data_IF_599607592864
#
_entry.id   IF_599607592864
#
_cell.length_a   1.000
_cell.length_b   1.000
_cell.length_c   1.000
_cell.angle_alpha   90.00
_cell.angle_beta   90.00
_cell.angle_gamma   90.00
#
_symmetry.space_group_name_H-M   'P 1'
#
loop_
_entity.id
_entity.type
_entity.pdbx_description
1 polymer ?
#
# COMPACT_ATOMS: atom_id res chain seq x y z
N UNK A 1 -12.62 -20.16 4.30
CA UNK A 1 -11.33 -19.53 3.46
C UNK A 1 -10.76 -18.32 3.00
N UNK A 2 -9.72 -17.91 3.16
CA UNK A 2 -9.68 -16.48 2.27
C UNK A 2 -9.61 -16.48 0.92
N UNK A 3 -9.79 -15.53 0.42
CA UNK A 3 -9.92 -15.46 -1.50
C UNK A 3 -8.50 -15.73 -1.54
N UNK A 4 -7.96 -15.01 -1.33
CA UNK A 4 -6.49 -14.54 -1.91
C UNK A 4 -5.40 -15.71 -0.64
N UNK A 5 -4.13 -15.92 -0.85
CA UNK A 5 -3.56 -16.74 -0.16
C UNK A 5 -2.26 -15.66 0.20
N UNK A 6 -1.98 -14.97 -0.55
CA UNK A 6 -0.86 -13.90 -0.71
C UNK A 6 -1.06 -12.73 -1.11
N UNK A 7 -1.17 -11.34 -0.39
CA UNK A 7 -1.23 -10.15 -0.34
C UNK A 7 -0.50 -9.33 0.04
N UNK A 8 -0.04 -8.40 -1.54
CA UNK A 8 0.65 -7.39 -1.15
C UNK A 8 -0.66 -6.06 -0.58
N UNK A 9 -0.46 -5.13 0.88
CA UNK A 9 -1.22 -4.33 0.94
C UNK A 9 -0.41 -3.14 0.88
N UNK A 10 -1.09 -2.27 0.28
CA UNK A 10 -0.49 -0.85 -0.06
C UNK A 10 -1.89 -0.39 0.68
N UNK A 11 -1.16 0.83 1.46
CA UNK A 11 -1.58 1.89 2.44
C UNK A 11 -0.84 3.52 2.62
N UNK A 12 -2.10 4.22 2.09
CA UNK A 12 -1.93 5.52 2.06
C UNK A 12 -1.03 6.08 3.61
N UNK A 13 0.31 7.04 3.44
CA UNK A 13 0.30 7.07 4.65
C UNK A 13 -0.13 8.68 4.88
N UNK A 14 -1.09 8.97 3.84
CA UNK A 14 -2.43 10.03 4.16
C UNK A 14 -3.57 9.60 5.54
N UNK A 15 -3.64 8.39 4.96
CA UNK A 15 -4.89 7.52 6.03
C UNK A 15 -4.16 7.25 7.54
N UNK A 16 -3.05 7.63 7.93
CA UNK A 16 -2.13 7.55 9.17
C UNK A 16 -2.04 8.91 9.60
N UNK A 17 -2.55 9.75 9.00
CA UNK A 17 -2.81 11.25 10.06
C UNK A 17 -3.84 11.53 10.83
N UNK A 18 -5.22 10.52 10.61
CA UNK A 18 -6.32 11.20 11.26
C UNK A 18 -7.02 12.19 10.91
N UNK A 19 -7.21 12.90 11.38
CA UNK A 19 -7.89 14.55 11.59
C UNK A 19 -6.81 15.28 11.92
N UNK A 20 -5.61 14.95 12.22
CA UNK A 20 -4.65 15.84 12.62
C UNK A 20 -4.09 16.64 11.35
N UNK A 21 -4.02 16.10 10.00
CA UNK A 21 -3.41 16.54 8.49
C UNK A 21 -2.27 16.15 8.40
N UNK A 22 -1.17 15.64 9.16
CA UNK A 22 -0.13 15.55 9.39
C UNK A 22 0.48 14.72 10.64
N UNK A 23 1.42 14.04 10.29
CA UNK A 23 2.27 13.11 11.35
C UNK A 23 1.66 11.59 11.29
N UNK A 24 1.17 10.95 12.52
CA UNK A 24 0.57 9.97 12.44
C UNK A 24 -0.62 9.90 13.88
N UNK A 25 -1.49 9.10 13.89
CA UNK A 25 -3.02 9.01 14.58
C UNK A 25 -2.44 7.59 15.13
N UNK A 26 -2.34 7.43 16.41
CA UNK A 26 -1.88 6.34 16.95
C UNK A 26 -3.15 5.54 17.65
N UNK A 27 -4.53 5.69 17.54
CA UNK A 27 -5.44 5.51 17.45
C UNK A 27 -5.97 4.45 16.16
N UNK A 28 -5.65 5.47 14.56
CA UNK A 28 -5.40 4.83 13.58
C UNK A 28 -4.67 4.40 13.10
N UNK A 29 -3.56 3.94 13.61
CA UNK A 29 -2.22 2.41 13.28
C UNK A 29 -2.83 1.91 14.23
N UNK A 30 -3.71 1.88 15.21
CA UNK A 30 -3.88 0.64 16.21
C UNK A 30 -5.28 -0.41 14.95
N UNK A 31 -6.15 0.52 14.53
CA UNK A 31 -6.83 0.19 14.13
C UNK A 31 -6.52 -0.36 12.89
N UNK A 32 -5.47 -0.44 12.31
CA UNK A 32 -4.94 -1.33 10.94
C UNK A 32 -4.18 -2.16 11.33
N UNK A 33 -3.71 -1.67 12.46
CA UNK A 33 -2.48 -3.06 13.25
C UNK A 33 -3.69 -4.40 13.05
N UNK A 34 -4.82 -3.75 13.93
CA UNK A 34 -6.32 -5.21 14.32
C UNK A 34 -6.71 -5.43 13.32
N UNK A 35 -7.13 -4.64 12.18
CA UNK A 35 -7.54 -5.22 11.12
C UNK A 35 -6.34 -6.42 10.21
N UNK A 36 -4.98 -6.26 10.41
CA UNK A 36 -3.87 -6.56 9.87
C UNK A 36 -3.71 -8.26 10.50
N UNK A 37 -4.11 -7.84 11.70
CA UNK A 37 -4.28 -9.25 12.62
C UNK A 37 -5.25 -10.15 12.15
N UNK A 38 -6.10 -9.51 12.21
CA UNK A 38 -7.64 -10.42 11.65
C UNK A 38 -7.55 -10.90 10.27
N UNK A 39 -6.76 -10.52 9.45
CA UNK A 39 -6.08 -11.39 8.32
C UNK A 39 -5.28 -12.29 8.25
N UNK A 40 -4.19 -11.97 8.85
CA UNK A 40 -3.16 -13.22 9.55
C UNK A 40 -3.95 -14.37 10.05
N UNK A 41 -5.10 -14.05 11.12
CA UNK A 41 -5.59 -14.87 11.56
C UNK A 41 -6.34 -16.15 10.58
N UNK A 42 -6.91 -15.40 9.53
CA UNK A 42 -7.66 -16.08 8.29
C UNK A 42 -6.40 -16.84 7.19
N UNK A 43 -5.10 -16.71 7.73
CA UNK A 43 -4.47 -17.76 7.54
C UNK A 43 -3.69 -17.09 6.17
N UNK A 44 -4.10 -15.20 5.97
CA UNK A 44 -2.87 -14.69 4.55
C UNK A 44 -1.94 -14.14 4.73
N UNK A 45 -0.74 -14.30 3.53
CA UNK A 45 0.04 -13.80 4.00
C UNK A 45 0.27 -12.55 3.50
N UNK A 46 1.10 -11.77 4.45
CA UNK A 46 0.64 -10.10 4.32
C UNK A 46 2.18 -9.68 3.88
N UNK A 47 2.65 -8.91 2.74
CA UNK A 47 3.19 -7.94 2.60
C UNK A 47 3.20 -6.59 2.51
N UNK A 48 3.19 -5.29 2.92
CA UNK A 48 2.83 -4.18 3.51
C UNK A 48 3.60 -3.09 2.46
N UNK A 49 3.43 -1.99 1.83
CA UNK A 49 3.73 -1.14 1.23
C UNK A 49 3.13 0.25 2.27
N UNK A 50 3.66 1.36 2.66
CA UNK A 50 3.20 2.57 3.19
C UNK A 50 3.80 3.63 2.42
N UNK A 51 2.53 4.20 2.04
CA UNK A 51 3.45 5.88 2.05
C UNK A 51 3.56 6.90 2.81
N UNK A 52 4.63 7.61 2.52
CA UNK A 52 5.16 8.58 3.58
C UNK A 52 4.54 9.92 3.30
N UNK A 53 3.16 9.75 2.34
CA UNK A 53 2.99 11.92 2.53
C UNK A 53 2.26 12.57 3.38
N UNK A 54 1.78 11.75 4.69
CA UNK A 54 1.62 12.44 5.66
C UNK A 54 2.84 13.04 6.55
N UNK A 55 4.15 12.70 6.22
CA UNK A 55 5.53 12.74 7.02
C UNK A 55 6.17 14.12 6.00
N UNK A 56 6.23 13.49 4.93
CA UNK A 56 6.87 14.45 3.54
C UNK A 56 6.54 14.17 1.64
N UNK A 57 6.58 14.91 1.17
CA UNK A 57 5.97 14.83 -0.22
C UNK A 57 6.91 15.31 -1.32
N UNK A 58 7.58 14.29 -1.67
CA UNK A 58 9.02 14.69 -2.65
C UNK A 58 8.37 16.16 -3.60
N UNK A 59 7.19 14.98 -4.76
CA UNK A 59 6.84 16.32 -5.57
C UNK A 59 6.40 17.90 -5.22
N UNK A 60 6.21 18.20 -3.94
CA UNK A 60 5.48 19.34 -3.46
C UNK A 60 6.52 20.04 -2.85
N UNK A 61 7.71 19.11 -2.15
CA UNK A 61 8.75 19.89 -1.61
C UNK A 61 9.84 20.24 -3.05
N UNK A 62 9.78 19.99 -4.31
CA UNK A 62 10.29 20.13 -5.29
C UNK A 62 10.48 21.19 -6.00
N UNK A 63 8.57 21.79 -5.74
CA UNK A 63 8.29 23.55 -6.31
C UNK A 63 8.38 24.49 -4.79
N UNK A 64 9.13 24.12 -3.77
CA UNK A 64 9.85 24.49 -2.44
C UNK A 64 11.19 25.15 -2.82
N UNK A 65 11.87 24.70 -3.56
CA UNK A 65 13.39 25.01 -3.90
C UNK A 65 14.37 23.55 -3.23
N UNK A 66 13.28 22.68 -3.10
CA UNK A 66 14.49 21.38 -2.97
C UNK A 66 14.82 20.53 -4.34
N UNK A 67 15.92 19.87 -4.74
CA UNK A 67 16.23 18.95 -5.05
C UNK A 67 15.44 18.14 -5.53
N UNK A 68 14.85 17.33 -6.99
CA UNK A 68 13.99 16.21 -6.74
C UNK A 68 14.57 14.74 -6.31
N UNK A 69 15.57 14.72 -6.25
CA UNK A 69 16.38 13.87 -5.95
C UNK A 69 16.17 13.46 -4.53
N UNK A 70 16.74 14.54 -4.07
CA UNK A 70 16.74 15.03 -2.17
C UNK A 70 15.07 15.04 -1.82
N UNK A 71 14.48 15.54 -2.52
CA UNK A 71 12.86 14.96 -1.93
C UNK A 71 12.35 14.12 -2.10
N UNK A 72 12.71 12.69 -3.12
CA UNK A 72 12.16 11.97 -3.13
C UNK A 72 13.02 10.76 -1.79
N UNK A 73 14.44 11.10 -1.63
CA UNK A 73 15.12 10.47 -0.45
C UNK A 73 14.14 10.90 0.32
N UNK A 74 13.67 11.71 1.01
CA UNK A 74 13.45 12.51 1.90
C UNK A 74 11.91 11.35 2.27
N UNK A 75 11.39 11.27 1.25
CA UNK A 75 10.00 10.79 0.91
C UNK A 75 10.31 9.22 1.25
N UNK A 76 11.24 8.92 0.85
CA UNK A 76 11.82 7.25 1.30
C UNK A 76 11.62 7.08 2.92
N UNK A 77 12.87 8.39 3.41
CA UNK A 77 12.45 8.08 5.00
C UNK A 77 11.45 7.98 5.52
N UNK A 78 10.50 9.05 4.86
CA UNK A 78 9.47 8.98 5.46
C UNK A 78 8.27 7.55 5.53
N UNK A 79 8.69 6.97 4.42
CA UNK A 79 7.91 5.62 4.58
C UNK A 79 8.70 4.56 5.39
N UNK A 80 9.49 4.64 5.77
CA UNK A 80 10.85 4.08 6.82
C UNK A 80 10.47 4.30 8.43
N UNK A 81 9.14 5.95 8.62
CA UNK A 81 9.11 6.35 10.25
C UNK A 81 8.01 5.73 9.90
N UNK A 82 6.81 5.43 9.22
CA UNK A 82 5.32 4.56 9.12
C UNK A 82 5.53 3.44 8.99
N UNK A 83 6.67 2.68 8.80
CA UNK A 83 6.68 1.26 8.93
C UNK A 83 7.19 0.62 10.29
N UNK A 84 8.15 1.64 10.74
CA UNK A 84 8.57 1.84 12.11
C UNK A 84 7.34 1.93 13.43
N UNK A 85 6.86 2.64 12.96
CA UNK A 85 5.51 2.50 13.91
C UNK A 85 4.25 1.69 13.52
N UNK A 86 4.25 1.49 11.99
CA UNK A 86 3.25 0.11 12.26
C UNK A 86 3.95 -1.45 12.65
N UNK A 87 5.11 -1.80 12.75
CA UNK A 87 5.71 -2.52 13.36
C UNK A 87 5.62 -2.45 14.79
N UNK A 88 6.09 -1.54 15.14
CA UNK A 88 5.43 -1.35 16.74
C UNK A 88 4.15 -1.81 17.15
N UNK A 89 3.19 -0.95 16.38
CA UNK A 89 1.39 -1.07 16.77
C UNK A 89 1.69 -2.69 16.68
N UNK A 90 1.66 -3.51 16.03
CA UNK A 90 1.57 -5.11 15.28
C UNK A 90 2.40 -5.35 16.38
N UNK A 91 3.73 -5.37 17.34
CA UNK A 91 4.08 -5.98 18.50
C UNK A 91 3.82 -5.57 19.25
N UNK A 92 3.02 -4.45 19.90
CA UNK A 92 2.22 -4.46 20.47
C UNK A 92 1.00 -5.38 20.79
N UNK A 93 0.69 -5.70 19.90
CA UNK A 93 -0.79 -7.10 19.90
C UNK A 93 -0.06 -8.10 19.53
N UNK A 94 0.95 -8.17 19.64
CA UNK A 94 2.04 -10.03 19.46
C UNK A 94 1.97 -10.53 18.50
N UNK A 95 1.77 -9.19 17.29
CA UNK A 95 1.84 -10.02 15.37
C UNK A 95 3.58 -9.43 15.17
N UNK A 96 4.26 -10.45 14.91
CA UNK A 96 5.97 -10.44 14.66
C UNK A 96 5.98 -9.54 13.18
N UNK A 97 6.43 -8.57 12.91
CA UNK A 97 7.27 -7.75 11.61
C UNK A 97 8.32 -7.66 11.59
N UNK A 98 8.72 -7.90 9.87
CA UNK A 98 9.52 -7.20 9.72
C UNK A 98 10.09 -6.00 8.90
N UNK A 99 10.72 -5.45 9.10
CA UNK A 99 11.23 -4.08 8.31
C UNK A 99 12.07 -3.97 7.49
N UNK A 100 11.36 -4.22 5.78
CA UNK A 100 12.82 -4.13 5.08
C UNK A 100 12.72 -2.91 3.86
N UNK A 101 14.18 -2.26 4.10
CA UNK A 101 14.10 -1.56 3.45
C UNK A 101 14.98 -1.43 2.34
N UNK A 102 14.52 -0.63 0.97
CA UNK A 102 15.51 -1.15 -0.09
C UNK A 102 16.42 -0.15 -0.59
N UNK A 103 16.62 0.44 0.34
CA UNK A 103 17.85 0.92 0.53
C UNK A 103 18.76 0.66 1.90
N UNK A 104 20.29 0.42 1.78
CA UNK A 104 20.57 0.06 3.26
C UNK A 104 20.26 0.97 4.43
N UNK A 105 19.65 0.72 5.31
CA UNK A 105 19.47 1.60 6.76
C UNK A 105 19.46 0.46 7.93
N UNK A 106 20.52 -0.69 8.05
CA UNK A 106 21.21 -1.28 9.09
C UNK A 106 21.70 -0.33 10.30
N UNK A 107 21.17 -0.18 11.40
CA UNK A 107 20.20 -1.13 12.14
C UNK A 107 19.10 -0.67 12.02
N UNK A 108 18.06 0.12 11.25
CA UNK A 108 16.94 0.48 11.90
C UNK A 108 15.73 -0.51 10.75
N UNK A 109 16.17 -1.11 9.91
CA UNK A 109 15.73 -1.97 8.77
C UNK A 109 16.51 -2.88 8.43
N UNK A 110 16.21 -3.88 7.88
CA UNK A 110 16.95 -4.89 7.44
C UNK A 110 16.51 -4.55 5.74
N UNK A 111 18.22 -4.90 4.83
CA UNK A 111 18.21 -5.23 3.69
C UNK A 111 17.08 -5.90 2.86
N UNK A 112 16.15 -5.21 2.46
CA UNK A 112 15.33 -5.82 1.51
C UNK A 112 15.90 -7.10 0.40
N UNK A 113 15.36 -8.15 0.47
CA UNK A 113 15.60 -9.07 -0.61
C UNK A 113 13.84 -9.90 -0.59
N UNK A 114 13.55 -10.06 -1.94
CA UNK A 114 12.59 -11.24 -1.95
C UNK A 114 12.05 -12.11 -1.49
N UNK A 115 13.34 -13.26 -1.24
CA UNK A 115 13.06 -13.99 -0.27
C UNK A 115 13.47 -13.62 1.17
N UNK A 116 13.93 -12.98 1.75
CA UNK A 116 13.73 -12.44 3.12
C UNK A 116 11.86 -12.22 3.64
N UNK A 117 11.15 -11.28 2.43
CA UNK A 117 9.99 -11.05 3.02
C UNK A 117 8.92 -12.36 2.38
N UNK A 118 9.27 -13.19 1.61
CA UNK A 118 8.62 -14.50 1.19
C UNK A 118 8.55 -15.72 2.51
N UNK A 119 9.86 -15.73 3.04
CA UNK A 119 10.22 -16.68 4.47
C UNK A 119 9.30 -15.76 5.76
N UNK A 120 9.41 -14.13 5.43
CA UNK A 120 8.49 -13.89 6.59
C UNK A 120 7.29 -13.98 6.83
N UNK A 121 6.84 -13.86 5.56
CA UNK A 121 5.11 -13.89 5.40
C UNK A 121 5.08 -15.83 5.32
N UNK A 122 5.48 -16.72 5.13
CA UNK A 122 5.77 -18.23 5.03
C UNK A 122 5.19 -18.70 6.71
N UNK A 123 6.65 -17.63 7.51
CA UNK A 123 6.36 -18.22 9.27
C UNK A 123 5.28 -17.31 9.55
N UNK A 124 3.78 -16.89 9.17
CA UNK A 124 2.83 -15.86 8.97
C UNK A 124 3.04 -14.61 9.91
N UNK A 125 4.51 -13.95 9.73
CA UNK A 125 4.98 -12.67 10.03
C UNK A 125 4.99 -12.19 8.85
N UNK A 126 4.90 -10.64 9.64
CA UNK A 126 3.85 -9.42 8.43
C UNK A 126 5.66 -9.25 7.65
N UNK A 127 5.60 -9.18 6.44
CA UNK A 127 7.17 -8.08 5.78
C UNK A 127 6.53 -6.52 5.66
N UNK A 128 6.86 -5.54 6.13
CA UNK A 128 7.00 -4.11 6.12
C UNK A 128 8.16 -3.74 4.89
N UNK A 129 7.45 -3.73 3.91
CA UNK A 129 8.92 -2.87 2.49
C UNK A 129 8.59 -1.38 2.72
N UNK A 130 9.56 -0.58 2.71
CA UNK A 130 9.83 0.69 2.65
C UNK A 130 10.63 1.19 1.64
N UNK A 131 11.03 2.35 1.46
CA UNK A 131 11.87 2.54 0.52
C UNK A 131 11.17 2.54 -0.96
N UNK A 132 10.74 2.48 -1.04
CA UNK A 132 9.69 1.60 -2.50
C UNK A 132 10.59 1.18 -3.14
N UNK A 133 10.89 1.50 -4.68
CA UNK A 133 11.50 1.18 -5.87
C UNK A 133 13.36 1.47 -4.73
N UNK A 134 13.48 1.64 -4.05
CA UNK A 134 15.19 2.15 -3.74
C UNK A 134 15.73 3.23 -4.33
N UNK A 135 14.83 3.83 -5.71
CA UNK A 135 15.24 4.61 -6.85
C UNK A 135 14.29 6.16 -6.79
N UNK A 136 15.18 7.12 -6.94
CA UNK A 136 14.17 8.24 -7.14
C UNK A 136 13.30 8.03 -8.29
N UNK A 137 12.34 9.07 -8.80
CA UNK A 137 11.85 9.37 -9.71
C UNK A 137 10.66 8.52 -10.24
N UNK A 138 10.04 7.74 -8.76
CA UNK A 138 9.11 6.73 -8.86
C UNK A 138 8.19 6.79 -7.36
N UNK A 139 7.15 6.58 -7.85
CA UNK A 139 6.49 6.84 -6.49
C UNK A 139 5.84 5.43 -5.74
N UNK A 140 5.53 5.48 -4.49
CA UNK A 140 5.19 4.66 -3.84
C UNK A 140 3.98 3.61 -4.45
N UNK A 141 2.95 4.09 -5.35
CA UNK A 141 2.43 3.19 -6.51
C UNK A 141 3.12 1.98 -6.77
N UNK A 142 4.08 3.05 -7.74
CA UNK A 142 5.42 1.81 -8.24
C UNK A 142 5.97 0.86 -7.60
N UNK A 143 6.46 1.50 -6.49
CA UNK A 143 7.33 0.41 -5.52
C UNK A 143 6.11 -0.68 -4.99
N UNK A 144 5.06 -0.61 -5.00
CA UNK A 144 4.10 -1.11 -4.50
C UNK A 144 3.75 -2.48 -5.41
N UNK A 145 3.60 -1.80 -6.61
CA UNK A 145 3.55 -2.90 -7.55
C UNK A 145 5.10 -3.61 -8.12
N UNK A 146 5.71 -3.18 -7.97
CA UNK A 146 7.37 -3.97 -8.00
C UNK A 146 7.88 -5.26 -6.98
N UNK A 147 7.25 -4.75 -5.95
CA UNK A 147 6.77 -5.55 -4.06
C UNK A 147 6.15 -6.51 -4.64
N UNK A 148 4.66 -6.30 -5.04
CA UNK A 148 3.34 -7.19 -5.51
C UNK A 148 3.77 -8.68 -6.08
N UNK A 149 4.85 -7.92 -7.44
CA UNK A 149 5.04 -8.97 -8.14
C UNK A 149 6.43 -9.58 -7.97
N UNK A 150 7.25 -9.29 -6.92
CA UNK A 150 8.57 -9.94 -6.31
C UNK A 150 8.10 -10.82 -5.42
N UNK A 151 7.40 -10.62 -4.52
CA UNK A 151 6.90 -11.42 -3.70
C UNK A 151 5.77 -12.22 -3.85
N UNK A 152 5.35 -12.35 -5.19
CA UNK A 152 3.96 -13.61 -6.12
C UNK A 152 3.00 -13.06 -5.00
N UNK A 153 2.69 -12.20 -4.99
CA UNK A 153 0.95 -11.74 -4.31
C UNK A 153 0.04 -12.23 -5.73
N UNK A 154 -0.76 -12.86 -4.58
CA UNK A 154 -1.95 -13.14 -5.52
C UNK A 154 -2.94 -11.81 -6.38
N UNK A 155 -2.54 -10.77 -5.43
CA UNK A 155 -3.40 -9.24 -5.52
C UNK A 155 -2.72 -8.31 -5.10
N UNK A 156 -3.18 -7.24 -5.44
CA UNK A 156 -2.31 -5.72 -4.39
C UNK A 156 -3.90 -5.19 -3.96
N UNK A 157 -3.70 -5.22 -2.66
CA UNK A 157 -5.05 -4.29 -1.96
C UNK A 157 -4.72 -3.34 -2.07
N UNK A 158 -5.07 -2.39 -2.43
CA UNK A 158 -4.87 -0.60 -2.22
C UNK A 158 -5.76 0.35 -1.52
N UNK A 159 -5.67 0.08 -0.24
CA UNK A 159 -6.01 0.63 0.87
C UNK A 159 -6.46 1.65 0.82
N UNK A 160 -7.63 2.90 0.47
CA UNK A 160 -7.64 4.49 -0.09
C UNK A 160 -9.03 4.85 0.85
N UNK A 161 -9.22 6.08 1.00
CA UNK A 161 -10.28 6.55 1.13
C UNK A 161 -11.45 6.62 0.44
N UNK A 162 -11.09 5.82 -0.50
CA UNK A 162 -12.66 5.93 -1.39
C UNK A 162 -12.89 4.53 -1.63
N UNK A 163 -13.90 3.98 -1.94
CA UNK A 163 -14.46 2.72 -1.85
C UNK A 163 -14.05 2.01 -3.34
N UNK A 164 -13.34 2.61 -4.21
CA UNK A 164 -13.29 2.10 -5.55
C UNK A 164 -13.11 2.98 -6.38
N UNK A 165 -13.07 2.39 -8.02
CA UNK A 165 -12.05 3.31 -8.74
C UNK A 165 -14.06 4.13 -9.49
N UNK A 166 -14.15 5.01 -9.81
CA UNK A 166 -14.86 5.81 -10.32
C UNK A 166 -15.06 6.10 -11.84
N UNK A 167 -15.95 6.70 -12.52
CA UNK A 167 -15.68 7.35 -14.12
C UNK A 167 -15.24 8.21 -13.58
N UNK A 168 -15.10 9.04 -12.77
CA UNK A 168 -14.80 10.87 -12.83
C UNK A 168 -14.39 10.84 -11.11
N UNK A 169 -14.06 11.67 -10.52
CA UNK A 169 -13.56 12.19 -9.10
C UNK A 169 -15.18 11.89 -8.38
N UNK A 170 -15.47 11.47 -7.36
CA UNK A 170 -17.07 11.55 -7.41
C UNK A 170 -17.21 12.49 -5.80
N UNK A 171 -15.56 13.19 -5.83
CA UNK A 171 -16.02 14.20 -4.59
C UNK A 171 -16.31 15.70 -5.63
N UNK A 172 -16.23 15.84 -6.75
CA UNK A 172 -16.61 17.03 -7.54
C UNK A 172 -17.39 16.83 -8.49
N UNK A 173 -18.08 15.64 -8.71
CA UNK A 173 -18.55 15.42 -10.04
C UNK A 173 -19.96 14.34 -9.36
N UNK A 174 -20.92 14.24 -8.83
CA UNK A 174 -22.37 13.93 -7.95
C UNK A 174 -22.69 12.47 -9.23
N UNK A 175 -22.68 12.77 -10.50
CA UNK A 175 -22.42 11.81 -11.35
C UNK A 175 -21.58 10.79 -11.83
N UNK A 176 -20.68 10.56 -11.22
CA UNK A 176 -19.30 9.55 -11.14
C UNK A 176 -20.15 8.17 -10.46
N UNK A 177 -19.94 7.17 -11.32
CA UNK A 177 -20.40 5.79 -11.12
C UNK A 177 -19.13 4.89 -10.49
N UNK A 178 -19.18 4.27 -9.87
CA UNK A 178 -18.23 3.58 -9.74
C UNK A 178 -18.15 1.84 -10.52
N UNK A 179 -16.91 1.32 -10.42
CA UNK A 179 -16.77 0.32 -11.29
C UNK A 179 -16.69 -0.80 -10.17
N UNK A 180 -17.34 -2.04 -10.49
CA UNK A 180 -16.89 -3.26 -9.42
C UNK A 180 -15.64 -3.91 -9.96
N UNK A 181 -15.91 -4.02 -11.58
CA UNK A 181 -14.55 -4.32 -12.25
C UNK A 181 -14.45 -3.61 -13.05
N UNK A 182 -13.05 -3.25 -13.62
CA UNK A 182 -12.58 -3.07 -14.36
C UNK A 182 -10.91 -3.28 -15.35
N UNK A 183 -10.45 -3.35 -16.53
CA UNK A 183 -9.83 -3.96 -17.26
C UNK A 183 -8.46 -2.53 -16.95
N UNK A 184 -7.43 -3.23 -16.89
CA UNK A 184 -6.13 -2.18 -16.73
C UNK A 184 -6.00 -1.39 -18.82
N UNK A 185 -6.63 -1.84 -19.36
CA UNK A 185 -6.45 -1.16 -20.99
C UNK A 185 -7.59 -0.14 -20.80
N UNK A 186 -8.81 -0.61 -20.24
CA UNK A 186 -9.80 0.80 -19.56
C UNK A 186 -9.69 1.88 -18.97
N UNK A 187 -8.78 1.41 -17.89
CA UNK A 187 -7.90 2.37 -16.87
C UNK A 187 -7.24 3.29 -17.47
N UNK A 188 -6.29 2.48 -18.44
CA UNK A 188 -5.51 3.57 -19.40
C UNK A 188 -6.07 4.22 -20.10
N UNK A 189 -6.74 3.94 -21.22
CA UNK A 189 -7.77 4.24 -22.14
C UNK A 189 -8.40 5.35 -21.78
N UNK A 190 -9.32 5.45 -20.69
CA UNK A 190 -10.37 6.62 -20.19
C UNK A 190 -9.33 7.28 -19.25
N UNK A 191 -7.62 7.32 -18.95
CA UNK A 191 -7.04 7.62 -17.98
C UNK A 191 -7.57 8.19 -16.74
N UNK A 192 -8.01 7.25 -16.19
CA UNK A 192 -8.70 7.00 -14.73
C UNK A 192 -7.77 6.54 -13.57
N UNK A 193 -7.66 7.79 -12.76
CA UNK A 193 -6.44 8.41 -11.91
C UNK A 193 -6.68 6.88 -10.88
N UNK A 194 -6.16 5.54 -11.25
CA UNK A 194 -6.00 4.20 -9.90
C UNK A 194 -4.92 4.57 -9.30
N UNK A 195 -3.44 4.53 -10.23
CA UNK A 195 -2.12 4.74 -10.18
C UNK A 195 -1.74 5.44 -11.11
N UNK A 196 -0.28 5.38 -11.02
CA UNK A 196 0.52 6.71 -11.83
C UNK A 196 0.64 5.30 -13.03
N UNK A 197 0.63 5.76 -14.26
CA UNK A 197 1.27 5.07 -15.69
C UNK A 197 2.08 3.67 -15.14
N UNK A 198 3.27 4.50 -14.61
CA UNK A 198 4.28 2.82 -14.49
C UNK A 198 3.49 1.73 -13.85
N UNK A 199 2.92 2.20 -12.63
CA UNK A 199 2.46 1.17 -12.13
C UNK A 199 1.51 0.27 -12.63
N UNK A 200 0.91 0.97 -13.02
CA UNK A 200 -0.45 0.13 -14.07
C UNK A 200 -0.06 -0.43 -14.99
N UNK A 201 1.07 0.31 -16.06
CA UNK A 201 1.62 -0.68 -16.92
C UNK A 201 2.65 -2.24 -16.44
N UNK A 202 3.00 -1.78 -15.06
CA UNK A 202 3.94 -2.92 -15.08
C UNK A 202 3.45 -4.12 -14.29
N UNK A 203 1.95 -3.61 -13.42
CA UNK A 203 0.99 -4.78 -12.99
C UNK A 203 0.21 -4.98 -14.41
N UNK A 204 -0.27 -4.64 -15.11
CA UNK A 204 -0.98 -4.97 -16.58
C UNK A 204 -0.02 -6.52 -16.87
N UNK A 205 1.32 -6.11 -17.24
CA UNK A 205 2.48 -6.62 -17.95
C UNK A 205 2.48 -7.69 -17.03
N UNK A 206 2.65 -7.89 -15.81
CA UNK A 206 2.60 -9.09 -15.16
C UNK A 206 1.46 -9.61 -14.01
N UNK A 207 0.63 -9.21 -14.41
CA UNK A 207 -0.64 -9.80 -14.70
C UNK A 207 -1.23 -9.97 -12.89
N UNK A 208 -0.82 -8.74 -12.34
CA UNK A 208 -1.11 -8.50 -11.10
C UNK A 208 -2.14 -7.75 -10.75
N UNK A 209 -3.20 -8.72 -10.11
CA UNK A 209 -4.76 -7.84 -10.52
C UNK A 209 -4.57 -6.28 -9.11
N UNK A 210 -5.39 -5.65 -9.02
CA UNK A 210 -5.29 -4.77 -7.77
C UNK A 210 -6.86 -4.87 -7.31
N UNK A 211 -7.36 -4.70 -6.15
CA UNK A 211 -8.39 -4.50 -5.43
C UNK A 211 -8.41 -3.13 -4.98
N UNK A 212 -9.21 -2.34 -5.32
CA UNK A 212 -9.28 -0.86 -4.32
C UNK A 212 -10.05 -0.88 -3.86
N UNK A 213 -10.20 -0.14 -2.25
CA UNK A 213 -11.08 -0.43 -1.55
C UNK A 213 -11.17 1.04 -0.43
N UNK A 214 -12.14 1.11 0.61
CA UNK A 214 -11.96 1.86 1.64
C UNK A 214 -11.30 1.34 3.20
N UNK A 215 -9.78 1.63 3.14
CA UNK A 215 -9.24 0.51 4.14
C UNK A 215 -9.61 1.47 5.87
N UNK A 216 -10.08 2.72 5.53
CA UNK A 216 -10.79 3.57 6.65
C UNK A 216 -11.92 2.68 7.79
N UNK A 217 -12.32 2.28 6.63
CA UNK A 217 -13.68 1.24 7.18
C UNK A 217 -13.46 0.02 8.15
N UNK A 218 -13.40 0.13 9.27
CA UNK A 218 -13.13 -0.89 10.10
C UNK A 218 -13.91 -2.55 9.39
N UNK A 219 -13.14 -3.26 9.55
CA UNK A 219 -13.62 -4.51 9.04
C UNK A 219 -13.60 -4.84 7.37
N UNK A 220 -13.15 -3.45 6.32
CA UNK A 220 -13.36 -3.46 5.43
C UNK A 220 -12.36 -4.65 4.63
N UNK A 221 -11.14 -5.00 5.00
CA UNK A 221 -10.03 -5.67 5.34
C UNK A 221 -10.59 -7.08 4.90
N UNK A 222 -10.86 -7.82 5.83
CA UNK A 222 -11.73 -8.75 6.07
C UNK A 222 -12.64 -8.88 5.39
N UNK A 223 -13.50 -8.28 4.99
CA UNK A 223 -14.78 -8.38 4.13
C UNK A 223 -14.34 -8.53 2.66
N UNK A 224 -13.18 -7.93 1.74
CA UNK A 224 -12.29 -8.25 0.89
C UNK A 224 -11.76 -9.44 0.97
N UNK A 225 -11.06 -9.95 1.83
CA UNK A 225 -10.37 -11.14 2.03
C UNK A 225 -11.62 -12.53 2.27
N UNK A 226 -12.29 -12.08 2.24
CA UNK A 226 -13.61 -13.01 2.55
C UNK A 226 -14.48 -13.14 1.07
N UNK A 227 -13.72 -12.17 0.27
CA UNK A 227 -14.92 -12.41 -0.98
C UNK A 227 -15.99 -11.37 -1.59
N UNK A 228 -16.16 -10.52 -0.45
CA UNK A 228 -16.99 -9.55 -0.37
C UNK A 228 -16.74 -8.47 -1.96
N UNK A 229 -17.71 -8.07 -2.49
CA UNK A 229 -17.28 -6.64 -3.41
C UNK A 229 -17.47 -5.70 -2.99
N UNK A 230 -16.84 -4.96 -2.45
CA UNK A 230 -17.03 -3.90 -1.36
C UNK A 230 -16.18 -2.71 -2.44
N UNK A 231 -15.55 -3.01 -3.39
CA UNK A 231 -14.40 -2.37 -3.92
C UNK A 231 -14.40 -2.55 -5.21
N UNK A 232 -12.96 -2.02 -6.36
CA UNK A 232 -13.18 -1.96 -7.36
C UNK A 232 -12.18 -3.45 -7.98
N UNK A 233 -12.20 -4.11 -8.45
CA UNK A 233 -11.46 -4.84 -8.90
C UNK A 233 -10.30 -5.15 -10.60
N UNK A 234 -9.35 -4.67 -10.64
CA UNK A 234 -8.58 -3.89 -11.54
C UNK A 234 -8.17 -5.41 -11.80
N UNK A 235 -8.14 -5.84 -13.02
CA UNK A 235 -6.78 -6.86 -13.83
C UNK A 235 -6.80 -6.61 -15.38
N UNK A 236 -6.09 -7.45 -15.81
CA UNK A 236 -5.53 -7.85 -17.18
C UNK A 236 -6.64 -8.00 -18.30
#
# INVERSE_FOLDING_TARGET
MAKFKRILLKLSGESLMGEHGYGIDVKRLNEYAAQIKEALEMGVQISIVIGGGNIFRGLSGAGKGFDRVKGDQMGMCATVINSLALSSALGAIGVKSHVLTAIRMEPIGEFYSKWKAIEAMERGEVAIISCGTGSPYFTTDTGSSLRGIETEADVMLKGTRVDGVYTADPEKDPTATKFDEITYDEVLSRGLKVMDVTATAMCRENKLPIYVFNMDVYGNLKKVLSGENIGTYVHA
#
